data_IF_974610317717
#
_entry.id   IF_974610317717
#
_cell.length_a   1.000
_cell.length_b   1.000
_cell.length_c   1.000
_cell.angle_alpha   90.00
_cell.angle_beta   90.00
_cell.angle_gamma   90.00
#
_symmetry.space_group_name_H-M   'P 1'
#
loop_
_entity.id
_entity.type
_entity.pdbx_description
1 polymer ?
#
# COMPACT_ATOMS: atom_id res chain seq x y z
N UNK A 1 37.17 -22.10 -8.22
CA UNK A 1 36.09 -22.33 -7.68
C UNK A 1 35.63 -21.26 -7.33
N UNK A 2 34.34 -20.67 -7.52
CA UNK A 2 33.47 -19.47 -7.46
C UNK A 2 33.29 -19.72 -5.62
N UNK A 3 33.97 -18.72 -4.36
CA UNK A 3 33.35 -18.72 -3.29
C UNK A 3 31.64 -18.95 -2.98
N UNK A 4 31.49 -20.14 -2.47
CA UNK A 4 29.84 -20.28 -2.34
C UNK A 4 29.52 -18.92 -1.58
N UNK A 5 28.37 -18.44 -2.00
CA UNK A 5 27.88 -17.42 -0.84
C UNK A 5 27.30 -17.98 0.20
N UNK A 6 27.72 -16.75 1.24
CA UNK A 6 27.50 -17.05 2.77
C UNK A 6 26.21 -17.03 3.27
N UNK A 7 25.16 -17.42 2.28
CA UNK A 7 23.41 -17.58 2.40
C UNK A 7 23.26 -19.32 2.38
N UNK A 8 24.65 -19.94 1.73
CA UNK A 8 24.71 -21.35 2.04
C UNK A 8 24.68 -21.76 3.07
N UNK A 9 25.70 -20.87 4.17
CA UNK A 9 25.49 -21.57 5.66
C UNK A 9 24.08 -21.46 6.59
N UNK A 10 23.13 -20.63 6.05
CA UNK A 10 21.37 -21.02 6.15
C UNK A 10 20.77 -21.69 5.60
N UNK A 11 20.95 -22.27 4.54
CA UNK A 11 20.52 -23.71 3.95
C UNK A 11 19.73 -24.52 4.95
N UNK A 12 20.08 -25.42 6.10
CA UNK A 12 19.57 -26.01 6.87
C UNK A 12 18.38 -25.40 7.77
N UNK A 13 18.42 -24.19 7.87
CA UNK A 13 16.64 -23.07 8.16
C UNK A 13 16.18 -23.20 7.14
N UNK A 14 16.55 -23.01 6.21
CA UNK A 14 15.48 -22.86 4.72
C UNK A 14 15.09 -24.31 3.84
N UNK A 15 15.55 -25.64 4.71
CA UNK A 15 15.19 -26.63 4.03
C UNK A 15 14.16 -27.58 5.17
N UNK A 16 14.35 -27.17 6.57
CA UNK A 16 13.33 -26.95 7.79
C UNK A 16 12.07 -26.20 7.70
N UNK A 17 12.37 -25.67 6.80
CA UNK A 17 10.91 -24.41 7.40
C UNK A 17 9.61 -25.44 6.30
N UNK A 18 8.49 -24.73 7.26
CA UNK A 18 7.14 -25.06 6.44
C UNK A 18 7.05 -24.52 5.32
N UNK A 19 6.76 -25.57 3.96
CA UNK A 19 6.80 -24.70 2.64
C UNK A 19 5.32 -25.68 2.29
N UNK A 20 4.79 -24.89 1.59
CA UNK A 20 3.51 -25.37 1.24
C UNK A 20 3.69 -25.82 -0.36
N UNK A 21 3.43 -27.32 -0.48
CA UNK A 21 3.68 -28.26 -1.84
C UNK A 21 3.49 -27.98 -3.09
N UNK A 22 4.56 -27.58 -4.02
CA UNK A 22 3.56 -27.71 -5.27
C UNK A 22 3.02 -28.54 -5.94
N UNK A 23 2.51 -28.76 -6.48
CA UNK A 23 1.12 -29.67 -7.23
C UNK A 23 2.86 -30.23 -8.31
N UNK A 24 2.45 -31.54 -8.35
CA UNK A 24 2.83 -32.76 -8.92
C UNK A 24 2.66 -32.76 -10.48
N UNK A 25 1.58 -31.93 -10.70
CA UNK A 25 1.08 -32.14 -12.57
C UNK A 25 0.24 -30.42 -12.21
N UNK A 26 -0.34 -30.85 -14.21
CA UNK A 26 -1.41 -29.91 -13.94
C UNK A 26 -2.95 -29.80 -12.77
N UNK A 27 -2.35 -28.53 -12.64
CA UNK A 27 -3.86 -27.85 -11.82
C UNK A 27 -5.16 -27.36 -12.75
N UNK A 28 -5.90 -28.23 -13.12
CA UNK A 28 -7.71 -27.75 -14.06
C UNK A 28 -7.90 -26.45 -12.87
N UNK A 29 -8.13 -25.67 -14.06
CA UNK A 29 -8.70 -24.23 -14.46
C UNK A 29 -9.58 -23.83 -13.48
N UNK A 30 -10.76 -24.68 -12.78
CA UNK A 30 -11.67 -24.99 -12.13
C UNK A 30 -11.33 -24.49 -10.27
N UNK A 31 -10.25 -25.48 -10.17
CA UNK A 31 -9.36 -25.70 -9.01
C UNK A 31 -8.82 -24.38 -8.66
N UNK A 32 -8.02 -24.09 -9.67
CA UNK A 32 -7.26 -23.00 -9.71
C UNK A 32 -7.85 -21.99 -9.43
N UNK A 33 -9.48 -21.45 -9.80
CA UNK A 33 -10.13 -20.42 -9.56
C UNK A 33 -10.84 -20.76 -8.13
N UNK A 34 -11.05 -22.12 -7.84
CA UNK A 34 -11.57 -21.92 -6.24
C UNK A 34 -10.94 -21.87 -5.19
N UNK A 35 -9.25 -21.58 -5.25
CA UNK A 35 -8.44 -21.74 -4.61
C UNK A 35 -8.33 -20.14 -4.45
N UNK A 36 -8.03 -19.68 -5.65
CA UNK A 36 -8.33 -18.33 -5.68
C UNK A 36 -9.55 -17.19 -4.84
N UNK A 37 -10.33 -17.87 -5.56
CA UNK A 37 -11.61 -17.37 -4.38
C UNK A 37 -11.56 -17.24 -3.22
N UNK A 38 -11.54 -18.57 -2.44
CA UNK A 38 -11.70 -19.14 -1.23
C UNK A 38 -10.49 -18.62 -0.25
N UNK A 39 -8.91 -17.69 -0.95
CA UNK A 39 -7.78 -17.37 -0.17
C UNK A 39 -9.00 -15.79 -0.35
N UNK A 40 -9.16 -15.46 -1.60
CA UNK A 40 -9.91 -13.84 -1.42
C UNK A 40 -11.29 -13.99 -0.30
N UNK A 41 -12.15 -14.36 -0.55
CA UNK A 41 -12.97 -14.20 0.73
C UNK A 41 -12.11 -14.61 2.15
N UNK A 42 -11.44 -15.55 2.65
CA UNK A 42 -10.69 -15.09 3.42
C UNK A 42 -10.44 -13.80 4.16
N UNK A 43 -9.38 -12.94 2.80
CA UNK A 43 -8.97 -12.22 3.01
C UNK A 43 -9.71 -10.96 3.35
N UNK A 44 -10.63 -11.08 2.23
CA UNK A 44 -11.83 -9.96 2.95
C UNK A 44 -12.50 -10.14 4.40
N UNK A 45 -12.68 -11.17 4.55
CA UNK A 45 -13.06 -11.68 6.07
C UNK A 45 -11.87 -11.32 7.29
N UNK A 46 -10.66 -11.60 7.13
CA UNK A 46 -9.57 -11.04 7.61
C UNK A 46 -9.61 -9.49 8.16
N UNK A 47 -9.34 -8.59 6.89
CA UNK A 47 -9.35 -7.44 6.86
C UNK A 47 -10.95 -6.63 8.16
N UNK A 48 -11.87 -7.33 7.97
CA UNK A 48 -12.89 -6.88 8.90
C UNK A 48 -12.69 -6.97 10.20
N UNK A 49 -12.11 -8.29 10.37
CA UNK A 49 -11.75 -8.31 11.86
C UNK A 49 -10.36 -7.49 12.47
N UNK A 50 -10.98 -7.10 13.44
CA UNK A 50 -10.09 -5.69 14.30
C UNK A 50 -9.61 -6.32 15.27
N UNK A 51 -8.68 -6.17 15.56
CA UNK A 51 -7.58 -6.42 16.60
C UNK A 51 -8.34 -6.58 17.73
N UNK A 52 -7.79 -7.14 18.72
CA UNK A 52 -8.73 -7.10 20.24
C UNK A 52 -8.08 -6.05 21.27
N UNK A 53 -8.34 -5.12 21.33
CA UNK A 53 -7.59 -4.17 22.60
C UNK A 53 -6.59 -2.78 22.35
N UNK A 54 -7.17 -2.52 20.60
CA UNK A 54 -6.98 -1.32 20.06
C UNK A 54 -7.49 -0.46 20.86
N UNK A 55 -6.83 0.69 21.28
CA UNK A 55 -7.40 2.15 21.39
C UNK A 55 -7.84 3.05 20.28
N UNK A 56 -9.28 3.39 20.43
CA UNK A 56 -9.89 4.03 19.27
C UNK A 56 -9.11 5.34 18.50
N UNK A 57 -8.41 6.16 19.05
CA UNK A 57 -7.58 7.11 18.89
C UNK A 57 -6.16 6.81 18.32
N UNK A 58 -6.03 5.14 18.16
CA UNK A 58 -4.67 4.45 17.03
C UNK A 58 -4.68 5.42 15.72
N UNK A 59 -3.94 5.69 15.37
CA UNK A 59 -3.34 6.30 14.42
C UNK A 59 -3.11 5.56 13.03
N UNK A 60 -3.74 5.96 11.64
CA UNK A 60 -3.11 4.48 10.41
C UNK A 60 -2.51 5.88 9.52
N UNK A 61 -1.09 5.23 10.11
CA UNK A 61 -0.17 5.88 9.99
C UNK A 61 0.38 5.24 7.83
N UNK A 62 -0.23 4.61 7.56
CA UNK A 62 -0.52 3.94 6.26
C UNK A 62 -1.04 4.28 5.49
N UNK A 63 -2.39 5.13 5.54
CA UNK A 63 -3.43 5.42 5.16
C UNK A 63 -3.58 5.51 3.68
N UNK A 64 -2.66 6.66 2.95
CA UNK A 64 -2.15 7.01 1.67
C UNK A 64 -1.16 5.74 1.33
N UNK A 65 -1.23 4.58 1.97
CA UNK A 65 -0.35 3.78 1.18
C UNK A 65 -1.27 2.16 1.23
N UNK A 66 -2.45 1.98 1.82
CA UNK A 66 -3.59 0.78 2.36
C UNK A 66 -3.82 -0.06 1.02
N UNK A 67 -3.96 1.52 -0.57
CA UNK A 67 -4.37 0.53 -1.38
C UNK A 67 -3.12 -0.34 -1.96
N UNK A 68 -2.29 0.09 -1.86
CA UNK A 68 -0.86 -0.59 -2.79
C UNK A 68 -0.69 -1.86 -1.63
N UNK A 69 -0.10 -1.61 -0.06
CA UNK A 69 0.24 -3.01 0.94
C UNK A 69 -1.46 -3.82 1.06
N UNK A 70 -2.62 -3.66 0.45
CA UNK A 70 -3.20 -4.83 0.30
C UNK A 70 -3.64 -4.71 1.93
N UNK A 71 -3.50 -3.17 2.81
CA UNK A 71 -3.91 -3.97 4.35
C UNK A 71 -4.99 -3.23 4.59
N UNK A 72 -5.98 -3.12 5.91
CA UNK A 72 -6.51 -2.87 6.54
C UNK A 72 -6.21 -2.22 7.78
N UNK A 73 -6.11 -0.99 8.17
CA UNK A 73 -6.04 -0.29 8.98
C UNK A 73 -7.02 -0.76 10.72
N UNK A 74 -5.90 -1.16 11.74
CA UNK A 74 -7.10 -2.13 13.05
C UNK A 74 -7.48 -2.84 12.28
N UNK A 75 -7.23 -3.78 11.96
CA UNK A 75 -7.81 -5.44 11.36
C UNK A 75 -6.51 -6.39 11.78
N UNK A 76 -6.86 -7.94 11.48
CA UNK A 76 -5.26 -8.60 11.66
C UNK A 76 -4.76 -8.52 10.27
N UNK A 77 -5.30 -8.08 9.26
CA UNK A 77 -4.24 -7.42 8.05
C UNK A 77 -3.74 -6.16 7.90
N UNK A 78 -3.39 -5.93 9.48
CA UNK A 78 -2.72 -4.72 9.40
C UNK A 78 -1.64 -4.25 8.53
N UNK A 79 -0.72 -5.14 8.38
CA UNK A 79 0.69 -5.35 7.94
C UNK A 79 0.93 -5.33 6.21
N UNK A 80 -0.79 -6.39 6.03
CA UNK A 80 -1.07 -6.35 4.30
C UNK A 80 0.08 -7.00 3.91
N UNK A 81 0.75 -6.64 2.77
CA UNK A 81 1.45 -7.33 2.12
C UNK A 81 3.03 -6.72 1.80
N UNK A 82 3.08 -5.80 3.03
CA UNK A 82 4.27 -5.22 3.81
C UNK A 82 5.40 -5.92 3.55
N UNK A 83 5.57 -6.92 4.38
CA UNK A 83 6.37 -7.61 5.05
C UNK A 83 7.33 -8.64 3.82
N UNK A 84 6.18 -9.01 2.84
CA UNK A 84 6.20 -9.56 1.61
C UNK A 84 7.15 -9.13 0.87
N UNK A 85 6.92 -7.47 0.28
CA UNK A 85 7.19 -6.67 -0.63
C UNK A 85 8.84 -6.34 0.25
N UNK A 86 8.85 -5.81 1.18
CA UNK A 86 9.77 -5.34 1.75
C UNK A 86 10.64 -6.47 2.20
N UNK A 87 11.14 -7.64 2.29
CA UNK A 87 11.85 -8.60 2.35
C UNK A 87 12.38 -9.19 1.01
N UNK A 88 11.10 -9.15 -0.17
CA UNK A 88 12.25 -9.15 -1.43
C UNK A 88 12.92 -8.05 -2.03
N UNK A 89 12.30 -6.70 -1.22
CA UNK A 89 13.37 -5.49 -1.67
C UNK A 89 14.74 -5.60 -0.98
N UNK A 90 14.75 -5.93 0.35
CA UNK A 90 15.93 -6.50 0.90
C UNK A 90 16.72 -7.23 -0.02
N UNK A 91 16.48 -8.26 -0.09
CA UNK A 91 16.90 -9.46 -1.07
C UNK A 91 17.27 -9.03 -2.43
N UNK A 92 16.86 -8.54 -3.06
CA UNK A 92 16.95 -8.25 -4.58
C UNK A 92 17.46 -7.02 -4.53
N UNK A 93 18.18 -6.02 -3.46
CA UNK A 93 19.05 -4.88 -3.39
C UNK A 93 20.01 -5.61 -3.17
N UNK A 94 20.41 -6.51 -2.23
CA UNK A 94 21.57 -7.11 -1.99
C UNK A 94 21.81 -8.27 -2.87
N UNK A 95 21.41 -8.96 -3.32
CA UNK A 95 21.89 -9.41 -4.86
C UNK A 95 22.33 -9.03 -6.10
N UNK A 96 21.29 -7.97 -6.10
CA UNK A 96 21.66 -6.39 -7.23
C UNK A 96 23.17 -5.54 -7.26
N UNK A 97 22.86 -5.43 -5.97
CA UNK A 97 24.57 -4.82 -5.10
C UNK A 97 25.74 -6.07 -4.81
N UNK A 98 25.44 -7.14 -5.36
CA UNK A 98 26.52 -8.15 -5.46
C UNK A 98 27.25 -8.50 -4.06
N UNK A 99 26.45 -7.76 -3.17
CA UNK A 99 26.84 -8.56 -1.95
C UNK A 99 26.65 -9.69 -0.98
N UNK A 100 25.78 -10.32 -2.17
CA UNK A 100 25.72 -11.77 -1.80
C UNK A 100 25.22 -12.09 -4.10
N UNK A 101 26.45 -13.22 -3.75
CA UNK A 101 26.60 -13.68 -5.39
C UNK A 101 26.05 -15.35 -5.41
N UNK A 102 24.60 -14.84 -5.83
CA UNK A 102 24.16 -15.95 -5.90
C UNK A 102 23.20 -15.78 -7.85
N UNK A 103 23.94 -16.87 -8.59
CA UNK A 103 23.59 -17.23 -9.72
C UNK A 103 22.18 -17.81 -9.59
N UNK A 104 21.00 -17.14 -9.76
CA UNK A 104 20.07 -16.84 -10.32
C UNK A 104 19.36 -17.58 -11.82
N UNK A 105 20.45 -17.92 -12.21
CA UNK A 105 20.20 -18.83 -13.31
C UNK A 105 20.48 -20.74 -13.30
N UNK A 106 21.32 -20.71 -12.18
CA UNK A 106 21.47 -21.86 -11.28
C UNK A 106 19.46 -22.49 -10.58
N UNK A 107 19.16 -23.64 -10.46
CA UNK A 107 17.87 -24.07 -10.06
C UNK A 107 18.56 -24.27 -8.47
N UNK A 108 20.01 -24.55 -8.17
CA UNK A 108 20.05 -24.40 -6.45
C UNK A 108 20.17 -23.26 -5.95
N UNK A 109 20.78 -22.28 -6.78
CA UNK A 109 20.71 -20.97 -5.84
C UNK A 109 19.13 -20.26 -5.80
N UNK A 110 18.65 -20.58 -6.56
CA UNK A 110 17.51 -19.83 -6.97
C UNK A 110 16.42 -20.51 -5.70
N UNK A 111 16.59 -21.86 -5.89
CA UNK A 111 15.61 -22.31 -4.46
C UNK A 111 16.51 -21.71 -3.08
N UNK A 112 17.49 -21.54 -2.92
CA UNK A 112 18.31 -20.91 -1.82
C UNK A 112 17.80 -19.58 -1.58
N UNK A 113 17.56 -18.72 -2.95
CA UNK A 113 16.99 -17.41 -2.41
C UNK A 113 15.38 -17.50 -2.55
N UNK A 114 14.64 -18.35 -2.73
CA UNK A 114 13.16 -18.64 -2.46
C UNK A 114 13.24 -18.65 -0.99
N UNK A 115 13.79 -19.73 -0.70
CA UNK A 115 13.79 -20.07 0.59
C UNK A 115 14.20 -19.05 1.40
N UNK A 116 15.20 -18.23 1.44
CA UNK A 116 15.61 -17.49 2.42
C UNK A 116 14.59 -16.04 2.18
N UNK A 117 13.68 -15.84 1.46
CA UNK A 117 13.26 -14.53 0.88
C UNK A 117 11.69 -15.31 2.56
N UNK A 118 11.41 -16.13 2.08
CA UNK A 118 10.42 -16.54 3.14
C UNK A 118 10.84 -16.47 4.61
N UNK A 119 12.04 -16.96 4.87
CA UNK A 119 12.56 -16.50 6.30
C UNK A 119 12.24 -15.43 6.71
N UNK A 120 13.32 -14.63 5.57
CA UNK A 120 13.08 -12.78 5.62
C UNK A 120 11.15 -12.37 5.79
N UNK A 121 10.56 -12.71 5.23
CA UNK A 121 9.19 -12.31 5.44
C UNK A 121 9.03 -12.80 6.99
N UNK A 122 9.17 -13.62 7.41
CA UNK A 122 8.41 -13.83 9.11
C UNK A 122 8.98 -12.47 9.86
N UNK A 123 10.73 -12.56 9.26
CA UNK A 123 11.52 -12.01 10.51
C UNK A 123 11.21 -10.49 9.95
N UNK A 124 10.75 -9.78 8.60
CA UNK A 124 10.14 -8.59 8.52
C UNK A 124 8.98 -8.30 9.19
N UNK A 125 7.72 -9.21 9.43
CA UNK A 125 6.41 -9.60 10.01
C UNK A 125 6.91 -9.00 11.33
N UNK A 126 7.62 -9.60 12.20
CA UNK A 126 8.13 -8.94 13.33
C UNK A 126 8.81 -7.48 13.49
N UNK A 127 9.38 -7.31 12.29
CA UNK A 127 10.39 -6.20 12.42
C UNK A 127 8.93 -4.72 12.13
N UNK A 128 8.47 -4.96 11.08
CA UNK A 128 7.57 -4.40 11.24
C UNK A 128 6.46 -4.07 12.08
N UNK A 129 5.72 -5.07 12.61
CA UNK A 129 5.13 -5.12 13.75
C UNK A 129 5.25 -3.94 15.20
N UNK A 130 6.54 -4.75 15.33
CA UNK A 130 7.37 -4.11 16.77
C UNK A 130 7.37 -2.26 16.80
N UNK A 131 7.74 -1.57 15.85
CA UNK A 131 7.53 -0.02 15.74
C UNK A 131 6.23 0.20 15.71
N UNK A 132 5.14 -0.37 14.96
CA UNK A 132 3.81 -0.04 14.98
C UNK A 132 3.70 -0.08 16.07
N UNK A 133 3.28 -1.41 16.96
CA UNK A 133 2.74 -1.16 18.73
C UNK A 133 3.16 0.23 19.51
N UNK A 134 3.98 -0.07 19.38
CA UNK A 134 5.27 0.79 20.37
C UNK A 134 5.08 2.27 19.75
N UNK A 135 4.93 2.52 18.23
CA UNK A 135 4.88 4.46 17.94
C UNK A 135 3.56 4.50 17.77
N UNK A 136 2.39 3.95 17.03
CA UNK A 136 0.90 4.01 16.79
C UNK A 136 -0.18 3.31 17.03
N UNK A 137 0.17 2.03 17.25
CA UNK A 137 -1.11 0.95 17.45
C UNK A 137 -0.99 1.18 19.26
N UNK A 138 -2.00 1.86 19.62
CA UNK A 138 -2.19 1.77 21.40
C UNK A 138 -2.75 0.96 21.73
N UNK A 139 -2.30 0.44 22.56
CA UNK A 139 -3.24 -0.85 23.34
C UNK A 139 -4.12 0.10 24.38
N UNK A 140 -5.76 -0.16 24.42
CA UNK A 140 -6.74 0.36 25.13
C UNK A 140 -5.97 0.03 26.84
N UNK A 141 -7.51 1.20 27.32
CA UNK A 141 -6.95 1.05 28.48
C UNK A 141 -7.41 -0.16 29.75
N UNK A 142 -8.64 -0.77 29.12
CA UNK A 142 -8.96 -2.20 29.51
C UNK A 142 -8.05 -2.82 29.34
N UNK A 143 -7.04 -3.05 28.13
CA UNK A 143 -5.96 -4.19 27.72
C UNK A 143 -4.97 -4.41 28.67
N UNK A 144 -4.32 -2.69 29.45
CA UNK A 144 -3.95 -2.42 29.70
C UNK A 144 -3.66 -3.00 31.47
N UNK A 145 -4.88 -2.87 31.71
CA UNK A 145 -5.31 -2.89 33.53
C UNK A 145 -5.40 -4.51 33.61
N UNK A 146 -5.87 -5.20 32.14
CA UNK A 146 -5.83 -6.71 32.47
C UNK A 146 -4.36 -7.65 32.02
N UNK A 147 -3.69 -7.35 31.14
CA UNK A 147 -2.37 -7.86 31.04
C UNK A 147 -1.13 -7.12 31.23
N UNK A 148 -1.30 -5.94 31.56
CA UNK A 148 0.13 -4.71 31.98
C UNK A 148 0.90 -4.23 30.93
N UNK A 149 0.91 -3.18 30.61
CA UNK A 149 1.42 -2.42 29.90
C UNK A 149 2.13 -3.15 28.40
N UNK A 150 3.12 -4.03 29.09
CA UNK A 150 3.65 -4.88 28.45
C UNK A 150 3.27 -6.18 28.03
N UNK A 151 2.46 -6.84 28.32
CA UNK A 151 1.41 -7.52 28.16
C UNK A 151 0.64 -7.37 27.09
N UNK A 152 -0.21 -6.03 26.83
CA UNK A 152 -1.08 -5.50 26.16
C UNK A 152 -0.35 -5.49 24.90
N UNK A 153 0.68 -4.76 24.35
CA UNK A 153 1.93 -5.12 23.69
C UNK A 153 2.14 -6.02 23.14
N UNK A 154 2.31 -7.20 23.90
CA UNK A 154 2.75 -8.40 23.21
C UNK A 154 1.78 -9.35 22.86
N UNK A 155 0.50 -8.74 23.04
CA UNK A 155 -0.91 -9.34 22.28
C UNK A 155 -1.17 -9.15 21.18
N UNK A 156 -1.13 -7.73 21.34
CA UNK A 156 -1.67 -6.75 19.84
C UNK A 156 -0.15 -7.15 18.93
N UNK A 157 0.96 -7.30 19.50
CA UNK A 157 2.65 -7.84 18.17
C UNK A 157 1.78 -9.39 18.12
N UNK A 158 1.48 -9.85 18.84
CA UNK A 158 0.88 -11.56 18.47
C UNK A 158 -0.09 -11.47 17.59
N UNK A 159 -0.96 -10.76 17.75
CA UNK A 159 -2.14 -11.17 16.52
C UNK A 159 -1.63 -10.73 15.13
N UNK A 160 -0.72 -9.64 15.11
CA UNK A 160 -0.33 -8.52 14.04
C UNK A 160 0.42 -9.74 13.38
N UNK A 161 0.96 -10.38 13.97
CA UNK A 161 2.17 -11.45 14.25
C UNK A 161 1.22 -12.71 13.00
N UNK A 162 0.34 -13.18 13.90
CA UNK A 162 -0.57 -14.35 13.14
C UNK A 162 -1.40 -13.80 11.83
N UNK A 163 -1.52 -12.51 11.73
CA UNK A 163 -2.23 -12.35 10.93
C UNK A 163 -1.45 -12.06 9.28
N UNK A 164 -0.10 -11.29 9.44
CA UNK A 164 1.13 -11.39 8.78
C UNK A 164 1.17 -12.44 8.11
N UNK A 165 1.29 -13.96 9.27
CA UNK A 165 2.00 -14.90 8.83
C UNK A 165 0.53 -15.58 7.50
N UNK A 166 -0.75 -15.16 8.01
CA UNK A 166 -2.14 -15.75 7.56
C UNK A 166 -1.92 -15.66 6.62
N UNK A 167 -1.25 -14.49 5.75
CA UNK A 167 -1.72 -13.31 4.44
C UNK A 167 -0.49 -13.88 3.44
N UNK A 168 1.08 -14.30 4.71
CA UNK A 168 2.03 -14.62 3.87
C UNK A 168 1.66 -16.26 3.13
N UNK A 169 1.13 -17.44 4.06
CA UNK A 169 0.63 -18.66 3.36
C UNK A 169 -0.27 -18.69 2.71
N UNK A 170 -1.33 -17.63 2.50
CA UNK A 170 -2.21 -16.87 1.43
C UNK A 170 -1.41 -17.25 0.36
N UNK A 171 -1.01 -16.20 -0.01
CA UNK A 171 0.16 -15.87 -1.09
C UNK A 171 0.70 -17.08 -1.65
N UNK A 172 1.42 -17.93 -0.77
CA UNK A 172 1.87 -19.46 -0.94
C UNK A 172 0.94 -19.74 -1.84
N UNK A 173 -0.32 -20.21 -0.92
CA UNK A 173 -1.50 -20.92 -1.72
C UNK A 173 -1.59 -20.58 -3.04
N UNK A 174 -1.86 -19.24 -3.64
CA UNK A 174 -2.08 -18.71 -4.83
C UNK A 174 -0.86 -18.71 -5.49
N UNK A 175 -0.05 -18.11 -5.66
CA UNK A 175 1.09 -18.98 -5.99
C UNK A 175 1.23 -19.75 -6.52
N UNK A 176 1.66 -21.09 -5.73
CA UNK A 176 1.49 -22.33 -6.68
C UNK A 176 0.46 -23.02 -7.03
N UNK A 177 -1.28 -22.68 -6.79
CA UNK A 177 -1.93 -23.62 -6.59
C UNK A 177 -3.69 -22.15 -7.51
N UNK A 178 -3.16 -21.03 -7.00
CA UNK A 178 -4.01 -20.46 -7.72
C UNK A 178 -3.60 -20.10 -9.20
N UNK A 179 -4.60 -18.88 -9.44
CA UNK A 179 -4.20 -17.62 -10.76
C UNK A 179 -3.03 -16.94 -10.56
N UNK A 180 -2.13 -16.44 -10.82
CA UNK A 180 -1.33 -15.25 -10.73
C UNK A 180 -0.23 -15.39 -9.27
N UNK A 181 0.01 -14.18 -8.89
CA UNK A 181 0.28 -14.44 -7.67
C UNK A 181 -0.56 -13.52 -6.70
N UNK A 182 -0.22 -14.06 -5.07
CA UNK A 182 -1.33 -13.52 -4.26
C UNK A 182 -1.00 -12.20 -4.02
N UNK A 183 0.40 -11.82 -4.07
CA UNK A 183 0.56 -10.39 -3.67
C UNK A 183 -0.32 -9.64 -4.66
N UNK A 184 -0.60 -9.65 -6.04
CA UNK A 184 -1.04 -9.17 -6.91
C UNK A 184 -2.55 -9.13 -6.79
N UNK A 185 -3.14 -10.32 -6.63
CA UNK A 185 -4.74 -10.09 -6.42
C UNK A 185 -5.04 -9.28 -4.95
N UNK A 186 -4.12 -10.11 -3.91
CA UNK A 186 -4.51 -8.89 -2.69
C UNK A 186 -4.76 -6.84 -2.93
N UNK A 187 -3.65 -6.83 -3.43
CA UNK A 187 -3.50 -5.44 -4.38
C UNK A 187 -4.54 -5.01 -4.69
N UNK A 188 -5.19 -5.82 -6.21
CA UNK A 188 -6.20 -5.74 -6.88
C UNK A 188 -8.10 -5.69 -5.78
N UNK A 189 -7.83 -6.52 -5.30
CA UNK A 189 -8.92 -6.83 -4.16
C UNK A 189 -8.96 -5.43 -3.33
N UNK A 190 -7.84 -4.95 -3.01
CA UNK A 190 -7.70 -3.74 -1.85
C UNK A 190 -7.77 -2.83 -2.87
N UNK A 191 -7.38 -2.30 -3.64
CA UNK A 191 -8.34 -1.14 -4.49
C UNK A 191 -9.37 -0.96 -5.46
N UNK A 192 -10.05 -2.57 -5.34
CA UNK A 192 -11.31 -2.57 -5.92
C UNK A 192 -11.90 -2.53 -4.60
N UNK A 193 -12.20 -2.78 -3.39
CA UNK A 193 -12.88 -2.32 -2.27
C UNK A 193 -12.76 -0.94 -2.18
N UNK A 194 -11.81 -0.25 -2.35
CA UNK A 194 -11.29 1.17 -2.28
C UNK A 194 -12.23 2.27 -3.32
N UNK A 195 -11.93 1.42 -4.53
CA UNK A 195 -12.92 1.98 -5.42
C UNK A 195 -14.49 1.70 -5.17
N UNK A 196 -14.92 0.91 -4.59
CA UNK A 196 -16.40 0.40 -4.74
C UNK A 196 -17.16 1.42 -3.23
N UNK A 197 -16.36 1.38 -2.26
CA UNK A 197 -16.18 1.94 -1.29
C UNK A 197 -16.26 3.28 -1.50
N UNK A 198 -15.55 3.70 -2.02
CA UNK A 198 -15.77 5.21 -2.64
C UNK A 198 -16.86 6.00 -3.31
N UNK A 199 -17.16 5.28 -4.19
CA UNK A 199 -18.28 5.19 -5.31
C UNK A 199 -19.94 5.17 -4.13
N UNK A 200 -19.77 4.17 -3.40
CA UNK A 200 -21.19 3.93 -2.94
C UNK A 200 -21.08 3.87 -1.67
N UNK A 201 -20.77 4.11 -0.94
CA UNK A 201 -21.04 4.23 1.28
C UNK A 201 -21.88 5.31 0.95
N UNK A 202 -22.89 4.95 1.47
CA UNK A 202 -23.78 5.94 2.30
C UNK A 202 -23.30 6.42 3.74
N UNK A 203 -22.11 6.11 4.11
CA UNK A 203 -22.10 6.30 5.29
C UNK A 203 -21.24 7.74 5.78
N UNK A 204 -21.56 8.79 6.81
CA UNK A 204 -21.07 9.97 6.96
C UNK A 204 -19.33 9.87 6.96
N UNK A 205 -18.92 11.11 6.38
CA UNK A 205 -17.69 11.33 6.12
C UNK A 205 -17.18 11.52 7.72
N UNK A 206 -17.73 12.04 8.60
CA UNK A 206 -17.12 11.36 10.15
C UNK A 206 -18.56 11.06 10.79
N UNK A 207 -17.93 9.25 11.15
CA UNK A 207 -18.45 9.24 11.75
C UNK A 207 -19.30 9.27 13.14
N UNK A 208 -18.57 10.33 14.36
CA UNK A 208 -19.06 10.71 15.19
C UNK A 208 -19.99 11.99 15.03
N UNK A 209 -20.44 12.23 13.86
CA UNK A 209 -21.26 13.50 13.73
C UNK A 209 -22.57 13.10 12.76
N UNK A 210 -24.13 13.29 12.96
CA UNK A 210 -25.09 12.83 12.36
C UNK A 210 -24.86 13.53 10.60
N UNK A 211 -25.28 12.82 9.97
CA UNK A 211 -25.44 13.00 8.43
C UNK A 211 -25.97 14.63 8.43
N UNK A 212 -25.63 15.92 7.53
CA UNK A 212 -25.97 16.66 7.54
C UNK A 212 -25.18 17.46 5.70
N UNK A 213 -25.35 18.65 5.73
CA UNK A 213 -24.54 19.56 4.70
C UNK A 213 -23.25 19.33 4.81
N UNK A 214 -22.72 19.86 6.10
CA UNK A 214 -21.42 20.02 6.43
C UNK A 214 -20.92 18.44 6.69
N UNK A 215 -21.55 17.48 7.15
CA UNK A 215 -21.43 15.92 7.11
C UNK A 215 -21.65 14.90 5.95
N UNK A 216 -21.73 15.23 4.67
CA UNK A 216 -22.75 14.31 3.62
C UNK A 216 -21.94 13.22 3.51
N UNK A 217 -22.64 12.00 2.83
CA UNK A 217 -21.88 10.88 2.86
C UNK A 217 -20.86 10.73 2.27
N UNK A 218 -19.72 9.77 2.25
CA UNK A 218 -18.23 9.60 2.42
C UNK A 218 -18.37 9.23 0.40
N UNK A 219 -18.98 8.63 0.12
CA UNK A 219 -19.20 8.15 -1.52
C UNK A 219 -19.85 9.42 -2.00
N UNK A 220 -19.05 8.96 -3.56
CA UNK A 220 -19.27 10.29 -4.61
C UNK A 220 -20.93 10.20 -5.29
N UNK A 221 -21.30 8.91 -5.15
CA UNK A 221 -22.97 9.10 -5.98
C UNK A 221 -23.47 9.41 -4.66
N UNK A 222 -23.49 8.61 -3.45
CA UNK A 222 -24.62 9.29 -2.37
C UNK A 222 -24.51 10.78 -2.06
N UNK A 223 -23.41 11.28 -2.23
CA UNK A 223 -23.03 12.57 -1.20
C UNK A 223 -23.32 13.45 -2.82
N UNK A 224 -23.56 13.16 -4.19
CA UNK A 224 -24.30 14.36 -5.23
C UNK A 224 -25.93 13.99 -4.75
N UNK A 225 -26.19 12.98 -4.82
CA UNK A 225 -27.74 13.01 -4.38
C UNK A 225 -27.54 13.20 -3.36
N UNK A 226 -27.07 13.07 -2.11
CA UNK A 226 -27.68 14.00 -0.60
C UNK A 226 -27.39 15.83 -0.74
N UNK A 227 -26.90 15.80 -0.97
CA UNK A 227 -26.33 17.54 -1.63
C UNK A 227 -27.34 18.21 -2.48
N UNK A 228 -27.53 17.24 -3.64
CA UNK A 228 -28.73 17.96 -5.07
C UNK A 228 -30.08 18.07 -4.10
N UNK A 229 -30.29 17.03 -3.19
CA UNK A 229 -31.45 16.80 -2.39
C UNK A 229 -31.69 17.72 -1.07
N UNK A 230 -31.06 18.06 -0.54
CA UNK A 230 -31.07 18.69 0.85
C UNK A 230 -30.67 20.21 0.38
N UNK A 231 -29.83 20.44 -0.69
CA UNK A 231 -30.19 22.31 -1.05
C UNK A 231 -31.29 22.43 -1.65
N UNK A 232 -31.70 23.74 -1.35
CA UNK A 232 -31.82 24.25 -2.70
C UNK A 232 -30.84 24.86 -3.84
N UNK A 233 -31.52 25.60 -4.88
CA UNK A 233 -30.98 25.81 -5.98
C UNK A 233 -30.19 27.17 -5.80
N UNK A 234 -30.49 28.00 -4.92
CA UNK A 234 -29.99 29.46 -4.41
C UNK A 234 -28.64 28.87 -3.44
N UNK A 235 -28.53 28.02 -2.74
CA UNK A 235 -27.48 27.39 -2.22
C UNK A 235 -26.80 26.54 -2.68
N UNK A 236 -27.36 26.00 -4.06
CA UNK A 236 -25.88 24.99 -4.68
C UNK A 236 -25.28 26.35 -5.28
N UNK A 237 -26.17 27.68 -5.73
CA UNK A 237 -25.24 28.18 -6.90
C UNK A 237 -24.13 28.87 -5.58
N UNK A 238 -24.85 29.88 -5.11
CA UNK A 238 -24.30 30.96 -4.08
C UNK A 238 -23.46 31.09 -2.79
N UNK A 239 -24.00 29.35 -2.43
CA UNK A 239 -23.39 28.85 -1.06
C UNK A 239 -22.35 27.75 -1.09
N UNK A 240 -21.98 27.63 -2.79
CA UNK A 240 -20.64 27.18 -2.50
C UNK A 240 -21.33 25.52 -2.20
N UNK A 241 -22.48 25.15 -3.27
CA UNK A 241 -22.67 23.92 -3.11
C UNK A 241 -22.26 22.63 -4.24
N UNK A 242 -22.10 23.71 -5.49
CA UNK A 242 -21.19 22.58 -6.77
C UNK A 242 -20.15 22.75 -6.21
N UNK A 243 -18.94 23.75 -5.12
CA UNK A 243 -17.85 23.52 -4.82
C UNK A 243 -18.06 22.25 -3.75
N UNK A 244 -18.78 21.98 -3.22
CA UNK A 244 -18.72 21.24 -2.53
C UNK A 244 -18.53 19.80 -2.95
N UNK A 245 -19.69 19.31 -4.18
CA UNK A 245 -19.53 18.11 -4.97
C UNK A 245 -19.02 17.96 -5.78
N UNK A 246 -18.30 19.15 -6.75
CA UNK A 246 -17.02 18.70 -7.30
C UNK A 246 -15.69 18.95 -7.06
N UNK A 247 -15.56 19.72 -5.82
CA UNK A 247 -14.07 19.76 -5.28
C UNK A 247 -13.92 19.23 -4.22
N UNK A 248 -14.66 19.66 -3.19
CA UNK A 248 -14.17 19.49 -2.15
C UNK A 248 -14.56 17.77 -1.57
N UNK A 249 -13.61 17.81 -0.30
CA UNK A 249 -13.45 16.50 0.16
C UNK A 249 -14.72 15.91 1.31
N UNK A 250 -15.22 14.76 1.20
CA UNK A 250 -14.59 13.77 0.37
C UNK A 250 -15.53 13.23 -0.69
N UNK A 251 -14.01 12.48 -1.55
CA UNK A 251 -14.66 11.73 -2.57
C UNK A 251 -14.99 12.56 -3.46
N UNK A 252 -14.57 13.64 -4.37
CA UNK A 252 -15.10 14.26 -5.17
C UNK A 252 -15.70 13.76 -6.56
N UNK A 253 -16.47 14.57 -6.91
CA UNK A 253 -16.62 14.23 -8.80
C UNK A 253 -16.05 13.93 -9.46
N UNK A 254 -14.85 15.30 -9.39
CA UNK A 254 -13.27 15.08 -10.15
C UNK A 254 -13.01 14.06 -9.93
N UNK A 255 -12.76 13.45 -9.02
CA UNK A 255 -11.63 12.44 -8.49
C UNK A 255 -12.32 10.97 -9.27
N UNK A 256 -13.26 10.70 -9.30
CA UNK A 256 -14.27 10.38 -10.03
C UNK A 256 -13.73 9.98 -11.51
N UNK A 257 -14.11 11.25 -11.92
CA UNK A 257 -13.85 11.34 -13.79
C UNK A 257 -12.27 11.31 -13.84
N UNK A 258 -11.49 11.98 -12.79
CA UNK A 258 -10.03 11.70 -13.05
C UNK A 258 -9.71 9.81 -13.36
N UNK A 259 -10.38 9.03 -12.30
CA UNK A 259 -10.16 8.01 -12.30
C UNK A 259 -10.58 6.89 -13.14
N UNK A 260 -11.37 7.59 -13.95
CA UNK A 260 -11.94 6.91 -15.16
C UNK A 260 -11.10 7.27 -16.35
N UNK A 261 -10.91 8.65 -16.61
CA UNK A 261 -9.61 9.04 -17.71
C UNK A 261 -8.30 8.49 -17.48
N UNK A 262 -8.10 8.20 -16.36
CA UNK A 262 -6.57 7.70 -15.77
C UNK A 262 -6.81 5.55 -16.43
N UNK A 263 -8.02 5.22 -15.85
CA UNK A 263 -8.29 3.67 -16.09
C UNK A 263 -7.97 3.77 -17.48
N UNK A 264 -8.88 4.57 -18.61
CA UNK A 264 -8.86 4.25 -19.43
C UNK A 264 -7.61 4.36 -20.43
N UNK A 265 -7.17 5.70 -20.11
CA UNK A 265 -5.77 5.23 -20.33
C UNK A 265 -4.58 4.75 -20.11
N UNK A 266 -4.50 4.29 -18.85
CA UNK A 266 -3.86 2.94 -18.93
C UNK A 266 -3.86 1.97 -19.18
N UNK A 267 -5.27 1.31 -19.39
CA UNK A 267 -5.66 0.33 -19.74
C UNK A 267 -5.27 0.49 -21.68
N UNK A 268 -5.69 1.70 -22.25
CA UNK A 268 -5.20 1.38 -23.43
C UNK A 268 -3.37 1.44 -24.18
N UNK A 269 -3.01 2.20 -22.98
CA UNK A 269 -1.11 1.87 -23.02
C UNK A 269 -0.87 0.47 -22.85
N UNK A 270 -1.54 -0.08 -21.70
CA UNK A 270 -0.80 -1.44 -21.45
C UNK A 270 -0.98 -2.62 -22.14
N UNK A 271 -2.44 -2.24 -23.28
CA UNK A 271 -2.60 -3.05 -24.12
C UNK A 271 -2.29 -3.31 -25.35
N UNK A 272 -1.47 -1.75 -25.52
CA UNK A 272 -0.62 -1.76 -26.84
C UNK A 272 0.62 -1.90 -26.72
N UNK A 273 0.37 -3.00 -28.23
CA UNK A 273 1.60 -3.91 -28.22
C UNK A 273 2.47 -4.06 -29.73
N UNK A 274 3.97 -4.13 -29.71
CA UNK A 274 4.64 -4.20 -31.22
C UNK A 274 4.62 -5.54 -31.08
N UNK A 275 4.20 -5.97 -32.64
CA UNK A 275 4.34 -7.14 -32.74
C UNK A 275 5.82 -7.26 -34.18
N UNK A 276 7.01 -7.90 -33.34
CA UNK A 276 7.92 -8.59 -34.31
C UNK A 276 7.92 -9.38 -35.54
N UNK A 277 8.08 -9.00 -36.57
CA UNK A 277 7.56 -10.62 -37.46
C UNK A 277 9.07 -11.20 -37.40
N UNK A 278 8.94 -12.71 -36.74
CA UNK A 278 10.22 -13.70 -36.66
C UNK A 278 10.07 -14.82 -37.59
N UNK A 279 10.82 -15.67 -38.09
CA UNK A 279 11.49 -16.27 -39.18
C UNK A 279 12.09 -17.23 -38.24
N UNK A 280 11.64 -18.94 -38.26
CA UNK A 280 12.47 -19.92 -37.59
C UNK A 280 13.49 -20.16 -38.83
N UNK A 281 14.61 -20.42 -37.98
CA UNK A 281 15.94 -20.40 -39.24
C UNK A 281 16.04 -22.07 -39.28
N UNK A 282 15.50 -22.62 -38.58
CA UNK A 282 15.93 -24.31 -38.46
C UNK A 282 14.61 -24.59 -39.48
N UNK A 283 13.46 -24.21 -39.49
CA UNK A 283 11.90 -24.49 -40.25
C UNK A 283 11.74 -23.76 -41.06
N UNK A 284 11.55 -23.92 -42.68
CA UNK A 284 11.39 -23.09 -43.69
C UNK A 284 9.62 -22.98 -43.78
N UNK A 285 9.41 -21.68 -43.50
CA UNK A 285 8.36 -21.20 -44.19
C UNK A 285 7.13 -21.31 -42.37
N UNK A 286 8.11 -21.07 -41.60
CA UNK A 286 7.67 -21.22 -40.06
C UNK A 286 7.61 -19.64 -39.75
N UNK A 287 7.05 -18.67 -39.76
CA UNK A 287 6.96 -17.32 -39.54
C UNK A 287 6.10 -17.22 -38.22
N UNK A 288 6.30 -16.75 -37.43
CA UNK A 288 5.71 -16.01 -35.96
C UNK A 288 5.65 -14.55 -35.18
N UNK A 289 4.99 -13.95 -35.02
CA UNK A 289 4.65 -12.68 -34.35
C UNK A 289 5.30 -12.32 -32.75
N UNK A 290 6.29 -11.92 -32.76
CA UNK A 290 6.24 -12.03 -31.32
C UNK A 290 5.65 -10.60 -31.15
N UNK A 291 4.97 -10.54 -29.72
CA UNK A 291 4.62 -9.07 -29.37
C UNK A 291 5.40 -8.61 -28.05
N UNK A 292 6.12 -7.22 -28.45
CA UNK A 292 6.60 -7.00 -27.28
C UNK A 292 5.76 -5.78 -26.56
N UNK A 293 4.85 -5.68 -25.24
CA UNK A 293 4.60 -4.56 -24.61
C UNK A 293 5.00 -3.65 -25.01
N UNK A 294 4.32 -2.31 -25.33
CA UNK A 294 4.81 -0.78 -25.63
C UNK A 294 5.29 -0.23 -23.62
N UNK A 295 4.74 -0.48 -22.82
CA UNK A 295 5.58 -0.65 -21.74
C UNK A 295 6.05 -2.05 -21.29
N UNK A 296 7.10 -2.03 -20.92
CA UNK A 296 8.12 -3.09 -21.13
C UNK A 296 8.02 -3.08 -19.28
N UNK A 297 8.91 -1.91 -18.99
CA UNK A 297 8.28 -1.93 -17.57
C UNK A 297 6.69 -2.66 -16.71
N UNK A 298 7.06 -3.78 -15.91
CA UNK A 298 6.06 -4.26 -15.25
C UNK A 298 5.49 -3.67 -13.89
N UNK A 299 4.71 -3.48 -13.32
CA UNK A 299 3.98 -2.90 -12.51
C UNK A 299 5.13 -2.86 -11.05
N UNK A 300 5.91 -4.29 -10.36
CA UNK A 300 7.01 -3.97 -10.07
C UNK A 300 7.26 -2.75 -9.16
N UNK A 301 8.25 -1.88 -10.46
CA UNK A 301 9.01 -0.91 -9.88
C UNK A 301 8.27 0.13 -8.89
N UNK A 302 7.11 0.48 -9.52
CA UNK A 302 5.76 1.14 -8.51
C UNK A 302 5.61 0.41 -7.24
N UNK A 303 5.78 -0.24 -7.20
CA UNK A 303 5.05 -1.02 -5.99
C UNK A 303 6.22 -0.91 -5.11
N UNK A 304 7.52 -1.10 -5.28
CA UNK A 304 9.04 -1.24 -4.99
C UNK A 304 8.66 0.32 -4.43
N UNK A 305 9.08 1.10 -4.99
CA UNK A 305 8.95 2.68 -4.93
C UNK A 305 7.80 3.17 -3.78
N UNK A 306 6.73 2.70 -4.01
CA UNK A 306 6.05 2.54 -2.64
C UNK A 306 6.03 2.22 -1.64
N UNK A 307 6.54 0.93 -1.22
CA UNK A 307 6.96 0.45 -0.24
C UNK A 307 7.88 0.86 0.66
N UNK A 308 8.74 1.55 -0.33
CA UNK A 308 10.35 2.32 0.50
C UNK A 308 9.48 3.79 0.85
N UNK A 309 8.77 4.41 0.30
CA UNK A 309 8.57 5.89 0.71
C UNK A 309 7.78 5.33 2.05
N UNK A 310 6.42 4.56 1.92
CA UNK A 310 5.81 4.06 2.98
C UNK A 310 6.99 4.22 4.24
N UNK A 311 7.44 3.02 4.52
CA UNK A 311 8.75 2.53 5.43
C UNK A 311 9.54 4.02 5.81
N UNK A 312 9.60 4.74 4.59
CA UNK A 312 10.63 6.59 4.94
C UNK A 312 9.68 7.03 5.58
N UNK A 313 8.20 7.19 5.70
CA UNK A 313 7.82 7.72 6.35
C UNK A 313 7.12 7.39 7.41
N UNK A 314 7.73 6.05 7.53
CA UNK A 314 7.51 5.49 8.77
C UNK A 314 8.23 5.79 9.82
N UNK A 315 9.95 5.98 9.08
CA UNK A 315 10.52 6.08 9.98
C UNK A 315 10.06 7.48 10.34
N UNK A 316 10.26 8.69 9.48
CA UNK A 316 10.45 10.18 9.74
C UNK A 316 9.17 10.32 10.83
N UNK A 317 7.95 9.57 10.76
CA UNK A 317 7.31 10.08 12.39
C UNK A 317 7.39 9.08 13.51
N UNK A 318 7.96 8.13 13.65
CA UNK A 318 9.13 7.64 14.79
C UNK A 318 9.85 8.18 15.14
N UNK A 319 11.14 8.81 14.28
CA UNK A 319 12.18 9.48 14.64
C UNK A 319 11.54 11.08 15.32
N UNK A 320 10.81 11.98 14.75
CA UNK A 320 10.26 12.77 14.93
C UNK A 320 9.06 12.74 16.72
N UNK A 321 8.27 11.85 17.29
CA UNK A 321 7.60 11.46 17.79
C UNK A 321 7.87 11.20 18.91
N UNK A 322 8.75 9.83 19.01
CA UNK A 322 8.89 8.68 19.84
C UNK A 322 10.71 8.94 19.96
N UNK A 323 11.22 8.48 18.87
CA UNK A 323 12.98 8.53 19.05
C UNK A 323 13.51 9.98 19.02
N UNK A 324 12.47 11.23 19.65
CA UNK A 324 13.08 12.56 19.30
C UNK A 324 14.38 12.87 20.41
N UNK A 325 15.10 12.27 21.16
CA UNK A 325 16.10 11.60 22.07
C UNK A 325 17.29 11.38 21.46
N UNK A 326 17.32 10.62 20.14
CA UNK A 326 18.60 10.95 19.36
C UNK A 326 19.00 11.49 18.91
N UNK A 327 20.57 12.09 19.09
CA UNK A 327 21.08 12.94 19.23
C UNK A 327 21.40 12.81 16.91
N UNK A 328 21.15 14.48 16.62
CA UNK A 328 21.26 14.78 15.59
C UNK A 328 19.51 14.40 14.31
N UNK A 329 19.23 13.21 14.79
CA UNK A 329 18.08 12.51 13.63
C UNK A 329 16.57 12.87 14.72
N UNK A 330 16.96 12.65 16.33
CA UNK A 330 15.36 12.66 16.93
C UNK A 330 14.68 14.34 16.52
N UNK A 331 13.23 14.15 16.02
CA UNK A 331 13.02 15.37 16.10
C UNK A 331 13.11 16.07 15.01
N UNK A 332 14.34 15.94 14.13
CA UNK A 332 14.64 17.03 12.74
C UNK A 332 13.73 17.07 12.22
N UNK A 333 13.35 18.60 11.88
CA UNK A 333 12.11 18.89 10.89
C UNK A 333 12.77 19.19 9.89
N UNK A 334 13.68 18.78 9.55
CA UNK A 334 14.30 18.63 8.10
C UNK A 334 14.30 17.67 7.72
N UNK A 335 14.03 16.38 8.06
CA UNK A 335 13.48 14.79 7.79
C UNK A 335 12.12 15.32 7.62
N UNK A 336 11.29 15.17 8.55
CA UNK A 336 9.92 15.43 8.39
C UNK A 336 9.26 15.90 9.71
N UNK A 337 8.40 16.74 9.79
CA UNK A 337 7.94 17.49 10.81
C UNK A 337 6.46 17.42 11.09
N UNK A 338 5.71 16.28 12.04
CA UNK A 338 4.61 16.12 11.66
C UNK A 338 3.71 16.54 12.89
N UNK A 339 2.38 17.31 12.80
CA UNK A 339 1.20 17.94 13.65
C UNK A 339 1.06 16.25 14.10
N UNK A 340 0.29 16.72 16.08
CA UNK A 340 -0.33 15.73 16.55
C UNK A 340 -1.49 15.28 15.99
N UNK A 341 -1.33 14.02 15.48
CA UNK A 341 -2.46 13.03 14.80
C UNK A 341 -2.88 13.20 13.79
N UNK A 342 -1.58 13.93 12.96
CA UNK A 342 -1.50 13.69 11.37
C UNK A 342 -0.14 12.39 11.00
N UNK A 343 -0.50 11.38 10.67
CA UNK A 343 0.29 10.94 9.58
C UNK A 343 1.00 10.97 8.29
N UNK A 344 0.66 12.54 7.91
CA UNK A 344 1.41 12.84 6.93
C UNK A 344 2.17 14.29 7.03
N UNK A 345 3.22 14.02 6.51
CA UNK A 345 4.52 15.20 7.16
C UNK A 345 3.98 16.42 6.61
N UNK A 346 4.40 17.47 7.35
CA UNK A 346 3.57 19.20 7.01
C UNK A 346 5.19 19.37 6.49
N UNK A 347 6.52 19.31 6.72
CA UNK A 347 7.44 20.05 6.09
C UNK A 347 8.60 18.73 5.97
N UNK A 348 9.75 19.32 5.45
CA UNK A 348 10.85 18.44 5.01
C UNK A 348 11.40 18.12 4.37
N UNK A 349 12.00 17.17 4.27
CA UNK A 349 12.30 16.28 2.67
C UNK A 349 11.35 15.37 2.53
N UNK A 350 10.59 14.58 3.71
CA UNK A 350 9.52 13.92 3.51
C UNK A 350 8.30 14.60 3.12
N UNK A 351 8.23 15.68 3.11
CA UNK A 351 7.13 16.59 2.55
C UNK A 351 6.99 16.49 1.50
N UNK A 352 8.17 16.61 0.72
CA UNK A 352 8.66 16.52 -1.02
C UNK A 352 8.49 15.02 -1.94
N UNK A 353 8.36 14.52 -0.97
CA UNK A 353 8.56 13.19 -1.40
C UNK A 353 6.99 12.42 -1.67
N UNK A 354 5.80 13.14 -0.23
CA UNK A 354 4.81 12.26 -0.69
C UNK A 354 3.55 13.45 -1.20
N UNK A 355 2.72 12.26 -1.77
CA UNK A 355 1.75 12.46 -2.97
C UNK A 355 0.89 14.10 -2.46
N UNK A 356 0.70 15.07 -3.20
CA UNK A 356 -0.13 15.98 -3.19
C UNK A 356 -1.48 15.48 -3.08
N UNK A 357 -2.52 15.79 -2.12
CA UNK A 357 -3.85 14.69 -2.11
C UNK A 357 -5.12 15.83 -2.65
N UNK A 358 -5.11 15.60 -3.94
CA UNK A 358 -6.56 16.35 -4.25
C UNK A 358 -6.39 17.88 -4.49
N UNK A 359 -6.98 18.57 -6.02
CA UNK A 359 -6.69 19.39 -6.68
C UNK A 359 -6.63 20.84 -5.57
N UNK A 360 -7.33 20.89 -4.73
CA UNK A 360 -7.50 21.83 -3.51
C UNK A 360 -6.35 21.69 -2.87
N UNK A 361 -5.38 21.14 -2.75
CA UNK A 361 -4.13 20.73 -2.18
C UNK A 361 -3.17 21.88 -2.71
N UNK A 362 -3.26 21.15 -3.80
CA UNK A 362 -2.03 21.56 -5.01
C UNK A 362 -2.04 22.75 -5.92
N UNK A 363 -3.58 22.63 -6.65
CA UNK A 363 -3.36 23.32 -7.91
C UNK A 363 -4.15 24.52 -7.59
N UNK A 364 -5.20 24.50 -6.75
CA UNK A 364 -5.95 25.96 -6.25
C UNK A 364 -5.46 26.64 -5.68
N UNK A 365 -4.09 26.42 -4.71
CA UNK A 365 -3.92 27.23 -3.54
C UNK A 365 -2.69 28.01 -4.73
N UNK A 366 -2.10 27.71 -5.82
CA UNK A 366 -1.46 28.08 -6.85
C UNK A 366 -2.13 28.99 -7.53
N UNK A 367 -3.51 29.50 -8.07
CA UNK A 367 -4.37 30.02 -9.10
C UNK A 367 -5.01 30.93 -8.12
N UNK A 368 -5.24 30.82 -7.04
CA UNK A 368 -6.58 31.59 -5.89
C UNK A 368 -5.99 31.76 -4.88
N UNK A 369 -5.99 33.12 -4.52
CA UNK A 369 -5.71 33.25 -3.45
C UNK A 369 -6.41 32.80 -1.94
N UNK A 370 -7.53 32.67 -2.16
CA UNK A 370 -8.89 32.17 -1.05
C UNK A 370 -8.29 30.68 -0.65
N UNK A 371 -7.87 30.03 -1.49
CA UNK A 371 -7.38 28.26 -0.90
C UNK A 371 -5.56 28.29 -0.30
N UNK A 372 -5.01 29.69 -0.34
CA UNK A 372 -4.02 29.87 0.62
C UNK A 372 -3.97 29.38 1.95
N UNK A 373 -4.95 28.72 2.74
CA UNK A 373 -5.31 28.61 3.85
C UNK A 373 -4.95 27.16 3.79
N UNK A 374 -4.90 26.33 2.91
CA UNK A 374 -4.00 24.87 2.71
C UNK A 374 -2.94 24.84 2.69
N UNK A 375 -2.31 25.90 2.45
CA UNK A 375 -0.80 25.75 2.29
C UNK A 375 0.09 25.49 3.49
N UNK A 376 -0.45 25.48 4.67
CA UNK A 376 0.24 25.32 6.04
C UNK A 376 1.28 25.81 6.36
N UNK A 377 1.35 27.40 5.76
CA UNK A 377 2.65 28.04 6.23
C UNK A 377 3.75 28.14 5.51
N UNK A 378 3.29 27.13 4.04
CA UNK A 378 3.83 27.29 2.98
C UNK A 378 3.61 28.34 1.76
N UNK A 379 4.61 28.64 1.22
CA UNK A 379 4.79 29.67 -0.33
C UNK A 379 4.33 28.45 -1.23
N UNK A 380 3.40 29.23 -2.31
CA UNK A 380 3.40 28.70 -3.59
C UNK A 380 4.07 28.23 -4.04
N UNK A 381 5.32 29.01 -3.93
CA UNK A 381 6.63 28.14 -4.65
C UNK A 381 6.75 26.76 -4.64
N UNK A 382 6.99 26.61 -2.99
CA UNK A 382 7.20 25.74 -2.57
C UNK A 382 6.52 24.34 -3.00
N UNK A 383 5.29 24.78 -3.24
CA UNK A 383 4.31 23.39 -3.71
C UNK A 383 4.84 23.36 -4.95
N UNK A 384 5.13 24.35 -6.07
CA UNK A 384 5.23 23.82 -7.18
C UNK A 384 6.65 23.04 -7.53
N UNK A 385 7.72 23.70 -6.59
CA UNK A 385 8.67 22.52 -6.05
C UNK A 385 8.33 21.09 -5.79
N UNK A 386 7.49 21.00 -4.72
CA UNK A 386 7.00 19.80 -4.41
C UNK A 386 6.59 18.78 -5.44
N UNK A 387 6.11 19.54 -6.37
CA UNK A 387 5.50 18.39 -7.53
C UNK A 387 6.25 18.30 -8.29
N UNK A 388 7.76 18.99 -8.73
CA UNK A 388 8.95 18.71 -9.84
C UNK A 388 9.59 17.48 -9.15
N UNK A 389 9.78 17.93 -7.72
CA UNK A 389 10.12 16.80 -7.34
C UNK A 389 9.45 15.53 -6.98
N UNK A 390 8.23 15.32 -6.86
CA UNK A 390 7.34 14.07 -6.98
C UNK A 390 7.28 13.71 -8.11
N UNK A 391 7.30 14.39 -9.08
CA UNK A 391 7.42 13.63 -10.66
C UNK A 391 9.01 13.56 -11.34
N UNK A 392 9.84 13.37 -10.79
CA UNK A 392 11.23 13.46 -11.12
C UNK A 392 11.35 12.47 -10.11
N UNK A 393 10.78 11.78 -8.77
CA UNK A 393 11.22 10.66 -8.23
C UNK A 393 10.22 9.58 -8.41
N UNK A 394 9.08 9.90 -8.80
CA UNK A 394 8.00 9.09 -9.12
C UNK A 394 7.82 9.11 -10.42
#
# INVERSE_FOLDING_TARGET
MAEKSRLYALKPLVERWPAIKKPKGHVPFRTKLLWTATCLVIYYILTQILIYGLHPESIDMFAGFRAIFAGASGSLVHLGIGPIVTASIILQLFVGAKLINLDLQNDEDRALYQGFQKVLVVVMILIEAIPQVFGYLRPSDGLIEMAGFGGARAIIILQLFVGGMLVFWMDEVISKWGIGSGVSLFIAAGVSNALVTGLFSWLPSNRGLPMGIDNPPAGTIPKTIYLTTHMSLGELVNGGGFEKIFISPPNPVVALLGTIIIFLFVVYAESSRVELPLAHGRVRGARGRYPLRLMYASNIPVILMAALMANLNMFGLLLYTRLSNIPVIGGAWWIGKYLPGSTQPVAGALWYLTRPNGLHTWLFPLIDPRYRGYLQDHEPWQMALRLIIYTTVF
#
